data_IF_943661807750
#
_entry.id   IF_943661807750
#
_cell.length_a   1.000
_cell.length_b   1.000
_cell.length_c   1.000
_cell.angle_alpha   90.00
_cell.angle_beta   90.00
_cell.angle_gamma   90.00
#
_symmetry.space_group_name_H-M   'P 1'
#
loop_
_entity.id
_entity.type
_entity.pdbx_description
1 polymer ?
#
# COMPACT_ATOMS: atom_id res chain seq x y z
N UNK A 1 -7.34 -12.87 -12.22
CA UNK A 1 -7.95 -12.11 -11.02
C UNK A 1 -7.06 -12.96 -9.24
N UNK A 2 -6.10 -12.44 -8.78
CA UNK A 2 -6.06 -13.69 -7.42
C UNK A 2 -6.62 -12.51 -6.64
N UNK A 3 -7.34 -12.67 -6.02
CA UNK A 3 -8.45 -12.12 -4.67
C UNK A 3 -7.19 -12.15 -3.79
N UNK A 4 -6.23 -11.19 -3.48
CA UNK A 4 -5.52 -10.56 -2.41
C UNK A 4 -6.79 -10.07 -0.91
N UNK A 5 -6.92 -10.72 -0.41
CA UNK A 5 -7.49 -10.34 0.77
C UNK A 5 -7.62 -8.96 0.76
N UNK A 6 -8.34 -8.86 1.57
CA UNK A 6 -8.80 -6.79 1.91
C UNK A 6 -7.03 -7.08 3.12
N UNK A 7 -6.17 -6.55 2.99
CA UNK A 7 -5.13 -5.99 3.72
C UNK A 7 -5.93 -5.45 5.26
N UNK A 8 -5.15 -6.58 6.38
CA UNK A 8 -5.32 -5.88 7.47
C UNK A 8 -5.30 -4.41 7.77
N UNK A 9 -4.58 -3.69 7.32
CA UNK A 9 -4.16 -2.14 7.32
C UNK A 9 -5.56 -1.23 6.63
N UNK A 10 -6.19 -2.37 5.86
CA UNK A 10 -7.63 -1.67 4.59
C UNK A 10 -8.19 -0.74 5.59
N UNK A 11 -8.75 -1.00 6.56
CA UNK A 11 -9.60 -0.20 7.51
C UNK A 11 -8.73 1.00 8.35
N UNK A 12 -8.04 0.93 8.63
CA UNK A 12 -6.88 2.13 9.19
C UNK A 12 -6.90 2.80 7.79
N UNK A 13 -6.56 2.32 7.02
CA UNK A 13 -5.90 3.53 5.54
C UNK A 13 -7.69 3.58 5.26
N UNK A 14 -7.99 3.59 4.85
CA UNK A 14 -10.08 4.28 5.01
C UNK A 14 -10.27 5.44 5.59
N UNK A 15 -9.96 4.55 7.31
CA UNK A 15 -10.32 5.52 8.12
C UNK A 15 -9.52 7.01 8.40
N UNK A 16 -8.05 6.65 8.11
CA UNK A 16 -7.22 7.92 7.87
C UNK A 16 -7.57 8.49 6.58
N UNK A 17 -7.99 8.08 5.77
CA UNK A 17 -8.46 8.67 4.49
C UNK A 17 -9.88 9.75 5.03
N UNK A 18 -10.85 9.02 5.81
CA UNK A 18 -11.49 9.68 6.06
C UNK A 18 -11.68 10.85 6.89
N UNK A 19 -10.95 10.71 8.00
CA UNK A 19 -10.62 11.84 8.67
C UNK A 19 -10.08 12.78 8.36
N UNK A 20 -9.12 12.39 7.25
CA UNK A 20 -8.19 13.46 6.73
C UNK A 20 -9.12 14.20 5.61
N UNK A 21 -9.79 13.86 4.99
CA UNK A 21 -11.05 14.54 4.13
C UNK A 21 -12.24 15.49 4.82
N UNK A 22 -12.55 14.64 5.77
CA UNK A 22 -13.63 15.27 6.76
C UNK A 22 -13.09 16.63 7.49
N UNK A 23 -12.06 16.42 8.04
CA UNK A 23 -11.60 17.62 8.17
C UNK A 23 -10.85 18.76 7.80
N UNK A 24 -10.77 18.55 6.71
CA UNK A 24 -10.80 19.38 5.80
C UNK A 24 -11.93 20.27 4.71
N UNK A 25 -12.69 19.48 4.82
CA UNK A 25 -14.64 19.79 4.45
C UNK A 25 -14.74 20.41 5.67
N UNK A 26 -14.67 20.12 6.42
CA UNK A 26 -15.10 20.55 7.98
C UNK A 26 -14.85 21.91 8.07
N UNK A 27 -13.55 22.14 8.18
CA UNK A 27 -12.73 23.26 7.94
C UNK A 27 -13.31 24.52 6.85
N UNK A 28 -13.23 23.61 5.68
CA UNK A 28 -13.93 24.73 4.92
C UNK A 28 -14.96 25.26 5.02
N UNK A 29 -16.04 24.15 5.38
CA UNK A 29 -17.48 25.00 5.67
C UNK A 29 -17.54 26.07 6.69
N UNK A 30 -16.86 25.40 7.55
CA UNK A 30 -16.77 26.96 9.38
C UNK A 30 -16.13 27.96 8.57
N UNK A 31 -15.38 27.79 7.39
CA UNK A 31 -14.80 29.31 6.83
C UNK A 31 -16.02 30.13 5.89
N UNK A 32 -16.80 29.22 4.80
CA UNK A 32 -18.00 29.86 4.77
C UNK A 32 -18.85 30.06 5.51
N UNK A 33 -19.13 29.98 6.66
CA UNK A 33 -19.94 30.31 7.83
C UNK A 33 -19.63 31.82 7.96
N UNK A 34 -17.97 31.90 8.41
CA UNK A 34 -17.33 32.65 8.99
C UNK A 34 -17.36 34.22 8.20
N UNK A 35 -17.12 33.54 6.26
CA UNK A 35 -17.72 34.82 5.61
C UNK A 35 -19.25 34.79 5.31
N UNK A 36 -20.25 34.01 5.58
CA UNK A 36 -21.17 34.50 5.74
C UNK A 36 -21.90 34.07 4.44
N UNK A 37 -21.51 32.93 4.17
CA UNK A 37 -22.22 32.45 3.00
C UNK A 37 -23.34 31.47 3.45
N UNK A 38 -23.14 30.71 4.77
CA UNK A 38 -24.28 29.48 5.25
C UNK A 38 -24.70 29.96 6.55
N UNK A 39 -25.68 30.32 7.02
CA UNK A 39 -25.45 30.16 8.54
C UNK A 39 -25.09 29.37 9.17
N UNK A 40 -24.83 29.89 10.92
CA UNK A 40 -24.18 28.94 11.99
C UNK A 40 -25.36 27.56 11.82
N UNK A 41 -26.61 27.94 12.13
CA UNK A 41 -28.01 26.94 12.71
C UNK A 41 -27.87 26.16 11.14
N UNK A 42 -27.12 26.17 10.29
CA UNK A 42 -27.42 25.04 9.74
C UNK A 42 -25.92 24.15 9.08
N UNK A 43 -25.12 25.05 10.39
CA UNK A 43 -23.75 24.03 10.30
C UNK A 43 -23.89 22.56 10.58
N UNK A 44 -24.49 22.44 11.23
CA UNK A 44 -24.42 20.88 11.60
C UNK A 44 -24.94 19.55 10.21
N UNK A 45 -26.40 20.40 9.65
CA UNK A 45 -26.81 19.60 8.63
C UNK A 45 -25.80 19.56 7.27
N UNK A 46 -24.89 20.49 7.24
CA UNK A 46 -24.24 20.21 6.27
C UNK A 46 -22.79 19.28 6.34
N UNK A 47 -22.34 20.10 8.06
CA UNK A 47 -21.44 18.95 8.20
C UNK A 47 -21.80 17.34 8.20
N UNK A 48 -22.70 16.85 8.41
CA UNK A 48 -23.48 15.35 8.36
C UNK A 48 -23.26 15.18 6.90
N UNK A 49 -23.90 16.19 5.63
CA UNK A 49 -23.53 15.97 4.21
C UNK A 49 -22.33 15.74 3.63
N UNK A 50 -21.15 16.45 4.35
CA UNK A 50 -19.79 16.37 4.28
C UNK A 50 -19.24 15.28 4.60
N UNK A 51 -19.73 14.81 5.38
CA UNK A 51 -19.49 13.24 6.05
C UNK A 51 -19.63 11.90 4.92
N UNK A 52 -20.80 12.46 4.25
CA UNK A 52 -20.66 11.35 2.98
C UNK A 52 -20.22 11.28 2.17
N UNK A 53 -19.88 12.84 1.40
CA UNK A 53 -18.45 12.84 0.84
C UNK A 53 -17.40 12.56 1.03
N UNK A 54 -17.04 13.02 2.47
CA UNK A 54 -15.32 12.49 2.88
C UNK A 54 -15.62 10.70 2.35
N UNK A 55 -16.92 10.08 3.14
CA UNK A 55 -16.47 8.39 2.68
C UNK A 55 -16.33 8.17 1.56
N UNK A 56 -17.00 9.14 0.73
CA UNK A 56 -16.75 8.64 -0.76
C UNK A 56 -15.51 9.14 -1.37
N UNK A 57 -14.81 9.77 -0.83
CA UNK A 57 -13.46 10.20 -1.13
C UNK A 57 -12.28 9.12 -0.78
N UNK A 58 -12.98 8.59 0.51
CA UNK A 58 -12.24 7.78 1.16
C UNK A 58 -11.79 6.21 0.62
N UNK A 59 -12.98 6.11 0.06
CA UNK A 59 -13.19 4.94 -1.08
C UNK A 59 -12.33 4.89 -2.32
N UNK A 60 -12.77 5.70 -2.82
CA UNK A 60 -11.64 6.14 -4.05
C UNK A 60 -10.54 6.39 -3.45
N UNK A 61 -10.14 6.83 -3.28
CA UNK A 61 -8.44 6.94 -2.53
C UNK A 61 -8.29 5.18 -2.24
N UNK A 62 -8.72 4.36 -1.48
CA UNK A 62 -8.91 3.54 -0.83
C UNK A 62 -8.71 2.36 -2.35
N UNK A 63 -9.45 2.74 -3.55
CA UNK A 63 -9.22 1.82 -4.95
C UNK A 63 -8.53 2.37 -5.30
N UNK A 64 -7.63 3.73 -5.48
CA UNK A 64 -6.95 4.00 -6.58
C UNK A 64 -5.21 3.25 -5.75
N UNK A 65 -5.33 3.35 -4.56
CA UNK A 65 -4.26 2.69 -3.30
C UNK A 65 -4.54 1.11 -4.06
N UNK A 66 -5.19 0.96 -3.50
CA UNK A 66 -5.60 -1.29 -4.21
C UNK A 66 -5.53 -0.94 -5.43
N UNK A 67 -5.77 -0.45 -6.52
CA UNK A 67 -5.12 -0.68 -8.22
C UNK A 67 -3.98 -0.16 -8.19
N UNK A 68 -3.02 0.46 -7.75
CA UNK A 68 -2.14 1.12 -8.07
C UNK A 68 -1.13 0.03 -7.91
N UNK A 69 -0.36 -0.05 -9.48
CA UNK A 69 1.09 -1.10 -9.69
C UNK A 69 1.78 -1.34 -8.42
N UNK A 70 1.97 -2.30 -8.39
CA UNK A 70 2.82 -2.79 -7.59
C UNK A 70 4.89 -2.81 -7.96
N UNK A 71 5.13 -2.36 -7.98
CA UNK A 71 7.16 -1.84 -8.25
C UNK A 71 7.80 -2.81 -7.01
N UNK A 72 8.45 -3.80 -7.87
CA UNK A 72 9.60 -4.35 -7.44
C UNK A 72 10.79 -4.14 -8.20
N UNK A 73 12.11 -3.41 -7.33
CA UNK A 73 13.43 -3.20 -7.53
C UNK A 73 13.89 -3.85 -7.15
N UNK A 74 15.32 -4.26 -7.43
CA UNK A 74 16.65 -4.19 -6.66
C UNK A 74 17.78 -2.94 -6.61
N UNK A 75 17.75 -2.80 -5.03
CA UNK A 75 18.74 -1.70 -5.12
C UNK A 75 20.13 -2.40 -4.29
N UNK A 76 21.42 -1.52 -4.22
CA UNK A 76 22.63 -2.06 -3.53
C UNK A 76 22.59 -2.36 -2.18
N UNK A 77 21.31 -2.02 -1.15
CA UNK A 77 21.36 -2.08 0.00
C UNK A 77 19.98 -3.21 -0.01
N UNK A 78 19.43 -3.67 -1.27
CA UNK A 78 18.31 -4.50 -0.75
C UNK A 78 17.08 -4.39 -1.63
N UNK A 79 16.03 -5.51 -1.44
CA UNK A 79 14.51 -5.07 -2.46
C UNK A 79 13.97 -3.92 -1.85
N UNK A 80 13.58 -2.81 -2.63
CA UNK A 80 12.75 -2.15 -2.87
C UNK A 80 11.33 -2.36 -3.47
N UNK A 81 10.43 -2.27 -2.51
CA UNK A 81 8.94 -2.87 -2.92
C UNK A 81 7.91 -1.03 -2.74
N UNK A 82 8.08 -0.86 -3.97
CA UNK A 82 7.07 0.56 -4.17
C UNK A 82 5.71 0.31 -4.33
N UNK A 83 4.61 0.55 -3.47
CA UNK A 83 3.04 0.32 -3.81
C UNK A 83 2.42 2.02 -3.18
N UNK A 84 2.18 2.84 -4.33
CA UNK A 84 1.11 4.19 -3.94
C UNK A 84 2.61 4.97 -3.75
N UNK A 85 2.29 5.26 -1.46
CA UNK A 85 2.52 5.65 -1.32
C UNK A 85 3.57 5.08 -0.09
N UNK A 86 3.69 3.92 0.26
CA UNK A 86 4.85 3.00 0.74
C UNK A 86 5.62 2.20 -0.34
N UNK A 87 6.92 2.45 0.51
CA UNK A 87 7.79 2.15 -0.14
C UNK A 87 8.39 1.12 1.56
N UNK A 88 8.93 -0.38 0.81
CA UNK A 88 9.27 -0.87 1.98
C UNK A 88 10.79 -1.52 1.20
N UNK A 89 11.84 -0.98 1.98
CA UNK A 89 12.90 -1.65 2.29
C UNK A 89 13.55 -3.05 2.98
N UNK A 90 13.45 -3.84 2.17
CA UNK A 90 13.88 -5.39 2.41
C UNK A 90 15.42 -5.37 2.22
N UNK A 91 16.40 -5.19 3.51
CA UNK A 91 17.84 -5.17 3.64
C UNK A 91 18.40 -6.47 2.74
N UNK A 92 19.32 -7.04 2.15
CA UNK A 92 20.02 -7.77 2.11
C UNK A 92 20.10 -9.06 3.37
N UNK A 93 21.09 -8.10 4.09
CA UNK A 93 21.34 -9.09 5.31
C UNK A 93 19.72 -9.38 6.07
N UNK A 94 18.84 -8.61 5.93
CA UNK A 94 17.34 -9.26 6.87
C UNK A 94 16.98 -10.32 6.27
N UNK A 95 17.06 -10.46 4.77
CA UNK A 95 17.13 -12.36 4.16
C UNK A 95 17.82 -13.71 4.88
N UNK A 96 17.07 -14.39 5.31
CA UNK A 96 18.02 -15.65 5.41
C UNK A 96 17.43 -17.17 4.49
N UNK A 97 16.71 -16.58 4.14
CA UNK A 97 16.18 -17.93 2.93
C UNK A 97 15.42 -17.18 1.75
N UNK A 98 15.34 -17.52 0.65
CA UNK A 98 13.90 -17.69 -0.45
C UNK A 98 13.81 -18.64 -1.22
N UNK A 99 12.26 -18.69 -1.66
CA UNK A 99 11.92 -19.31 -2.41
C UNK A 99 11.55 -18.68 -3.63
N UNK A 100 11.54 -19.33 -4.83
CA UNK A 100 11.07 -18.71 -6.05
C UNK A 100 9.79 -20.15 -6.66
N UNK A 101 8.84 -19.42 -6.82
CA UNK A 101 7.66 -20.54 -6.94
C UNK A 101 6.91 -20.20 -8.05
N UNK A 102 7.29 -21.08 -9.04
CA UNK A 102 6.31 -20.67 -10.57
C UNK A 102 5.19 -21.77 -10.14
N UNK A 103 4.74 -22.14 -9.21
CA UNK A 103 3.38 -23.25 -9.58
C UNK A 103 1.93 -22.75 -9.51
N UNK A 104 2.01 -21.35 -9.63
CA UNK A 104 1.04 -20.40 -9.58
C UNK A 104 1.40 -19.07 -10.24
N UNK A 105 0.49 -19.07 -11.94
CA UNK A 105 0.63 -17.63 -12.24
C UNK A 105 0.17 -16.43 -11.73
N UNK A 106 0.50 -15.73 -11.69
CA UNK A 106 1.61 -15.10 -11.60
C UNK A 106 3.01 -15.81 -10.59
N UNK A 107 4.33 -15.95 -11.12
CA UNK A 107 5.38 -17.03 -10.25
C UNK A 107 5.34 -15.93 -9.05
N UNK A 108 5.95 -16.46 -7.84
CA UNK A 108 6.52 -15.83 -6.84
C UNK A 108 7.04 -15.71 -6.23
N UNK A 109 8.27 -14.98 -5.40
CA UNK A 109 9.35 -14.76 -4.71
C UNK A 109 8.83 -15.17 -3.46
N UNK A 110 8.73 -15.81 -2.16
CA UNK A 110 8.91 -15.93 -0.97
C UNK A 110 10.36 -15.63 -0.60
N UNK A 111 9.96 -14.59 0.33
CA UNK A 111 11.20 -13.82 1.33
C UNK A 111 11.20 -14.57 2.31
N UNK A 112 12.12 -15.02 3.61
CA UNK A 112 11.88 -15.47 4.97
C UNK A 112 13.19 -14.82 5.47
N UNK A 113 12.92 -13.63 6.40
CA UNK A 113 13.78 -12.75 6.99
C UNK A 113 13.58 -13.77 8.44
N UNK A 114 15.38 -12.87 8.56
CA UNK A 114 15.70 -13.69 9.88
C UNK A 114 15.10 -13.13 11.46
N UNK A 115 13.73 -12.35 11.31
CA UNK A 115 12.72 -12.06 12.03
C UNK A 115 11.86 -12.80 12.05
N UNK A 116 12.14 -13.74 11.25
CA UNK A 116 10.78 -14.71 11.19
C UNK A 116 9.67 -14.48 10.72
N UNK A 117 9.70 -13.23 9.92
CA UNK A 117 8.59 -12.85 8.90
C UNK A 117 8.94 -12.87 7.50
N UNK A 118 7.64 -13.60 6.70
CA UNK A 118 7.62 -13.89 5.81
C UNK A 118 6.95 -12.77 4.68
N UNK A 119 8.06 -12.44 3.36
CA UNK A 119 7.38 -11.41 2.45
C UNK A 119 6.79 -12.28 0.90
N UNK A 120 5.92 -12.61 0.95
CA UNK A 120 5.53 -12.53 -0.94
C UNK A 120 5.21 -11.89 -1.46
N UNK A 121 5.85 -11.90 -2.83
CA UNK A 121 6.45 -11.00 -3.80
C UNK A 121 5.74 -11.54 -5.39
N UNK A 122 5.07 -10.80 -5.79
CA UNK A 122 4.48 -11.52 -7.09
C UNK A 122 5.51 -10.82 -8.33
N UNK A 123 6.24 -12.16 -8.93
CA UNK A 123 7.23 -11.54 -10.26
C UNK A 123 6.45 -11.59 -11.25
N UNK A 124 6.85 -10.94 -11.96
CA UNK A 124 6.07 -10.93 -13.67
C UNK A 124 6.89 -11.91 -14.21
N UNK A 125 6.35 -11.98 -15.43
CA UNK A 125 5.98 -13.57 -16.07
C UNK A 125 7.30 -12.95 -17.04
N UNK A 126 8.03 -11.82 -17.04
CA UNK A 126 8.56 -11.81 -17.94
C UNK A 126 10.52 -11.46 -16.86
N UNK A 127 10.40 -12.19 -15.84
CA UNK A 127 11.43 -12.02 -15.26
C UNK A 127 11.99 -13.27 -15.16
N UNK A 128 13.42 -13.51 -15.34
CA UNK A 128 13.69 -15.51 -15.28
C UNK A 128 14.01 -15.42 -13.94
N UNK A 129 13.48 -16.91 -13.78
CA UNK A 129 14.10 -17.14 -12.24
C UNK A 129 15.29 -17.58 -11.90
N UNK A 130 16.47 -18.02 -13.10
CA UNK A 130 17.69 -17.98 -13.03
C UNK A 130 18.45 -16.59 -12.36
N UNK A 131 18.14 -15.56 -13.16
CA UNK A 131 18.84 -14.32 -12.75
C UNK A 131 18.45 -13.55 -11.10
N UNK A 132 16.97 -13.99 -10.92
CA UNK A 132 16.91 -13.55 -9.36
C UNK A 132 17.55 -14.51 -8.26
N UNK A 133 17.34 -15.77 -8.60
CA UNK A 133 18.35 -16.82 -7.98
C UNK A 133 19.82 -16.75 -7.57
N UNK A 134 20.60 -16.35 -9.00
CA UNK A 134 22.01 -16.00 -9.43
C UNK A 134 22.23 -14.25 -8.42
N UNK A 135 21.46 -13.50 -8.35
CA UNK A 135 21.29 -12.38 -8.06
C UNK A 135 21.06 -12.14 -5.80
N UNK A 136 20.23 -13.01 -5.97
CA UNK A 136 19.96 -13.19 -4.39
C UNK A 136 20.66 -13.98 -3.78
N UNK A 137 21.76 -14.55 -4.56
CA UNK A 137 22.88 -15.88 -3.71
C UNK A 137 23.72 -14.52 -3.62
N UNK A 138 24.24 -13.79 -5.09
CA UNK A 138 25.67 -13.29 -4.86
C UNK A 138 25.20 -11.83 -3.42
N UNK A 139 24.25 -11.54 -3.47
CA UNK A 139 23.82 -10.01 -2.67
C UNK A 139 23.41 -10.67 -1.25
N UNK A 140 22.88 -11.78 -0.79
CA UNK A 140 22.72 -12.49 0.19
C UNK A 140 23.90 -13.21 1.27
N UNK A 141 24.36 -13.86 -0.22
CA UNK A 141 25.22 -15.43 0.26
C UNK A 141 24.58 -16.51 0.84
N UNK A 142 23.06 -16.39 1.17
CA UNK A 142 21.71 -17.08 1.38
C UNK A 142 21.84 -18.42 -0.18
N UNK A 143 21.56 -19.79 0.60
CA UNK A 143 21.51 -21.03 0.00
C UNK A 143 19.95 -20.92 -0.39
N UNK A 144 19.61 -20.96 -1.86
CA UNK A 144 18.57 -21.81 -2.11
C UNK A 144 17.75 -22.79 -1.43
#
# INVERSE_FOLDING_TARGET
MTRQGVPPNAWRRILRGFLTWYGILAVLMIIYALVGRISFQDLPGRLLETSAFAAALSIVLYLVWYLSPRKIDSGPRGIVVTKSDEILLIPWQAIASFRVSRAILPGVLSLRLHSGEEHTLALASSVRADEITRELAEMTGAQA
#
